data_IF_389769551128
#
_entry.id   IF_389769551128
#
_cell.length_a   1.000
_cell.length_b   1.000
_cell.length_c   1.000
_cell.angle_alpha   90.00
_cell.angle_beta   90.00
_cell.angle_gamma   90.00
#
_symmetry.space_group_name_H-M   'P 1'
#
loop_
_entity.id
_entity.type
_entity.pdbx_description
1 polymer ?
#
# COMPACT_ATOMS: atom_id res chain seq x y z
N UNK A 1 -5.24 -8.45 -32.81
CA UNK A 1 -3.61 -8.47 -33.41
C UNK A 1 -2.86 -7.92 -31.96
N UNK A 2 -1.32 -8.50 -31.68
CA UNK A 2 -0.54 -8.57 -30.38
C UNK A 2 -0.35 -6.97 -30.46
N UNK A 3 0.21 -6.02 -29.34
CA UNK A 3 0.41 -4.87 -29.40
C UNK A 3 1.97 -5.06 -29.16
N UNK A 4 2.70 -6.47 -29.12
CA UNK A 4 3.85 -6.26 -28.56
C UNK A 4 4.63 -7.44 -29.21
N UNK A 5 5.19 -6.86 -30.67
CA UNK A 5 6.01 -8.01 -31.45
C UNK A 5 7.03 -7.83 -31.61
N UNK A 6 7.99 -7.54 -30.82
CA UNK A 6 9.43 -7.46 -31.41
C UNK A 6 10.04 -8.34 -29.90
N UNK A 7 10.08 -9.75 -30.45
CA UNK A 7 10.94 -10.02 -29.30
C UNK A 7 12.75 -9.48 -29.30
N UNK A 8 13.12 -10.28 -27.79
CA UNK A 8 14.43 -9.66 -27.43
C UNK A 8 14.44 -10.92 -26.08
N UNK A 9 15.87 -11.71 -26.42
CA UNK A 9 16.35 -12.45 -25.43
C UNK A 9 17.84 -12.14 -25.43
N UNK A 10 18.22 -12.67 -24.30
CA UNK A 10 19.71 -12.21 -23.37
C UNK A 10 19.85 -13.53 -22.54
N UNK A 11 21.05 -13.98 -22.43
CA UNK A 11 22.09 -14.43 -21.55
C UNK A 11 22.20 -14.17 -20.40
N UNK A 12 21.79 -14.80 -18.83
CA UNK A 12 21.90 -14.32 -17.82
C UNK A 12 23.30 -15.33 -17.16
N UNK A 13 24.56 -15.02 -16.35
CA UNK A 13 24.68 -15.96 -15.37
C UNK A 13 23.83 -16.17 -14.02
N UNK A 14 24.29 -16.92 -13.71
CA UNK A 14 23.49 -17.65 -12.48
C UNK A 14 22.84 -16.56 -11.12
N UNK A 15 23.63 -15.94 -11.07
CA UNK A 15 23.88 -14.60 -9.79
C UNK A 15 22.87 -13.07 -10.48
N UNK A 16 22.91 -13.49 -11.59
CA UNK A 16 22.06 -11.84 -12.65
C UNK A 16 20.43 -12.93 -12.25
N UNK A 17 20.71 -13.96 -12.88
CA UNK A 17 19.18 -14.98 -12.48
C UNK A 17 18.52 -15.00 -11.13
N UNK A 18 19.50 -14.87 -10.87
CA UNK A 18 18.90 -15.17 -9.02
C UNK A 18 18.13 -13.85 -8.48
N UNK A 19 19.28 -12.54 -9.04
CA UNK A 19 18.88 -10.81 -8.35
C UNK A 19 17.23 -10.68 -9.51
N UNK A 20 17.37 -11.28 -10.63
CA UNK A 20 16.05 -10.66 -11.08
C UNK A 20 14.93 -11.75 -10.77
N UNK A 21 14.90 -12.66 -10.66
CA UNK A 21 13.59 -13.73 -10.05
C UNK A 21 13.74 -12.83 -7.97
N UNK A 22 14.55 -12.70 -7.83
CA UNK A 22 14.52 -11.86 -6.03
C UNK A 22 13.44 -10.57 -6.24
N UNK A 23 13.55 -9.56 -7.19
CA UNK A 23 13.22 -7.99 -7.78
C UNK A 23 11.94 -8.53 -8.41
N UNK A 24 12.01 -9.94 -9.24
CA UNK A 24 10.17 -10.34 -9.73
C UNK A 24 9.91 -10.37 -8.34
N UNK A 25 9.76 -11.08 -7.64
CA UNK A 25 9.57 -12.05 -6.48
C UNK A 25 9.00 -10.21 -5.60
N UNK A 26 9.78 -9.73 -5.07
CA UNK A 26 9.81 -8.21 -4.50
C UNK A 26 8.44 -7.21 -4.57
N UNK A 27 8.64 -7.78 -6.19
CA UNK A 27 7.45 -6.67 -6.86
C UNK A 27 6.01 -6.99 -6.93
N UNK A 28 6.14 -8.37 -7.33
CA UNK A 28 4.97 -9.13 -7.68
C UNK A 28 4.80 -9.08 -9.64
N UNK A 29 5.84 -8.14 -10.12
CA UNK A 29 6.13 -8.23 -11.68
C UNK A 29 6.42 -9.69 -12.28
N UNK A 30 5.77 -10.28 -13.39
CA UNK A 30 6.94 -10.59 -14.25
C UNK A 30 8.15 -10.45 -14.81
N UNK A 31 8.95 -11.65 -15.31
CA UNK A 31 10.22 -10.36 -15.78
C UNK A 31 10.43 -9.69 -16.92
N UNK A 32 9.11 -9.73 -17.63
CA UNK A 32 8.67 -9.31 -18.89
C UNK A 32 8.05 -8.11 -18.66
N UNK A 33 7.41 -8.26 -17.65
CA UNK A 33 7.36 -6.73 -16.98
C UNK A 33 8.31 -6.04 -16.26
N UNK A 34 8.89 -6.67 -15.09
CA UNK A 34 9.98 -5.97 -14.73
C UNK A 34 11.14 -4.92 -15.91
N UNK A 35 11.40 -5.98 -16.59
CA UNK A 35 12.17 -5.43 -17.93
C UNK A 35 11.39 -4.04 -18.58
N UNK A 36 10.05 -4.02 -19.03
CA UNK A 36 9.69 -3.10 -19.45
C UNK A 36 9.44 -1.78 -18.97
N UNK A 37 9.40 -2.20 -17.31
CA UNK A 37 9.00 -0.81 -16.44
C UNK A 37 10.90 -0.39 -16.25
N UNK A 38 11.96 -0.98 -16.44
CA UNK A 38 12.89 -0.57 -16.52
C UNK A 38 13.42 0.35 -17.31
N UNK A 39 12.74 0.04 -18.82
CA UNK A 39 12.99 0.98 -20.18
C UNK A 39 12.13 1.88 -20.03
N UNK A 40 10.61 1.68 -19.15
CA UNK A 40 10.09 2.91 -19.16
C UNK A 40 10.45 3.89 -18.08
N UNK A 41 11.71 4.07 -17.54
CA UNK A 41 11.88 4.45 -16.17
C UNK A 41 10.92 4.70 -15.31
N UNK A 42 10.26 3.72 -15.40
CA UNK A 42 8.87 3.79 -14.51
C UNK A 42 9.62 3.31 -12.69
N UNK A 43 9.29 4.01 -11.29
CA UNK A 43 9.75 3.41 -10.10
C UNK A 43 8.82 2.57 -10.16
N UNK A 44 9.37 1.37 -9.86
CA UNK A 44 9.06 0.00 -9.62
C UNK A 44 9.13 0.00 -8.01
N UNK A 45 7.81 -0.61 -8.07
CA UNK A 45 7.29 -0.42 -6.42
C UNK A 45 7.23 -1.58 -5.99
N UNK A 46 7.82 -2.05 -4.58
CA UNK A 46 7.82 -3.28 -4.01
C UNK A 46 6.44 -3.72 -3.55
N UNK A 47 5.87 -4.76 -3.34
CA UNK A 47 4.78 -5.64 -3.40
C UNK A 47 4.33 -4.69 -2.01
N UNK A 48 3.24 -3.93 -1.31
CA UNK A 48 2.69 -3.88 -0.21
C UNK A 48 2.98 -4.93 0.55
N UNK A 49 3.86 -4.75 1.84
CA UNK A 49 3.33 -5.81 3.01
C UNK A 49 2.10 -5.72 3.39
N UNK A 50 1.66 -7.02 4.33
CA UNK A 50 0.34 -7.32 4.94
C UNK A 50 0.07 -6.08 5.80
N UNK A 51 1.00 -5.12 6.80
CA UNK A 51 1.22 -4.33 7.13
C UNK A 51 0.63 -2.79 6.20
N UNK A 52 0.40 -2.65 5.00
CA UNK A 52 0.09 -2.00 4.50
C UNK A 52 -1.62 -2.08 4.47
N UNK A 53 -1.83 -3.15 4.31
CA UNK A 53 -3.32 -3.70 4.24
C UNK A 53 -4.06 -3.51 5.41
N UNK A 54 -3.27 -3.86 6.75
CA UNK A 54 -3.87 -3.52 8.23
C UNK A 54 -3.80 -1.91 8.48
N UNK A 55 -2.54 -1.21 7.68
CA UNK A 55 -2.89 0.39 7.65
C UNK A 55 -3.75 0.74 7.26
N UNK A 56 -4.74 0.81 5.58
CA UNK A 56 -5.56 1.43 5.03
C UNK A 56 -6.47 0.44 5.82
N UNK A 57 -6.92 -0.39 6.51
CA UNK A 57 -8.10 -1.27 6.76
C UNK A 57 -8.09 -0.18 8.08
N UNK A 58 -7.45 0.11 9.48
CA UNK A 58 -7.65 1.14 10.45
C UNK A 58 -7.61 2.96 9.59
N UNK A 59 -7.33 2.87 8.68
CA UNK A 59 -7.14 4.43 8.09
C UNK A 59 -9.02 4.63 7.69
N UNK A 60 -9.68 3.03 7.40
CA UNK A 60 -10.91 3.11 6.92
C UNK A 60 -11.75 3.34 7.82
N UNK A 61 -11.26 2.59 8.73
CA UNK A 61 -12.54 2.28 10.31
C UNK A 61 -12.68 3.73 10.74
N UNK A 62 -11.18 4.47 10.99
CA UNK A 62 -11.16 6.12 11.52
C UNK A 62 -12.01 7.10 10.40
N UNK A 63 -11.93 6.75 9.10
CA UNK A 63 -12.98 7.46 8.48
C UNK A 63 -14.58 7.43 8.40
N UNK A 64 -14.82 6.01 8.90
CA UNK A 64 -16.18 5.42 9.04
C UNK A 64 -16.82 5.84 10.36
N UNK A 65 -15.54 6.36 11.70
CA UNK A 65 -15.84 7.11 12.96
C UNK A 65 -16.53 8.18 12.92
N UNK A 66 -15.42 8.84 12.31
CA UNK A 66 -15.15 10.62 12.14
C UNK A 66 -17.11 10.42 11.35
N UNK A 67 -17.06 9.95 10.44
CA UNK A 67 -18.52 9.98 9.32
C UNK A 67 -19.67 9.67 10.61
N UNK A 68 -19.70 9.08 11.10
CA UNK A 68 -20.57 8.42 12.15
C UNK A 68 -20.74 10.11 13.19
N UNK A 69 -19.69 10.49 13.84
CA UNK A 69 -19.45 11.25 14.48
C UNK A 69 -20.36 12.63 14.35
N UNK A 70 -20.20 12.89 12.72
CA UNK A 70 -20.46 14.19 12.16
C UNK A 70 -21.75 13.87 11.72
N UNK A 71 -22.27 12.49 11.54
CA UNK A 71 -24.36 12.27 10.96
C UNK A 71 -25.09 12.49 12.25
N UNK A 72 -23.78 11.81 14.11
CA UNK A 72 -24.96 12.19 14.89
C UNK A 72 -25.08 14.03 15.04
N UNK A 73 -23.74 14.44 15.43
CA UNK A 73 -23.65 15.88 15.31
C UNK A 73 -25.05 17.08 14.76
N UNK A 74 -24.69 16.45 13.10
CA UNK A 74 -25.71 17.36 12.42
C UNK A 74 -26.92 16.97 12.35
N UNK A 75 -27.61 15.58 13.08
CA UNK A 75 -28.84 15.30 13.76
C UNK A 75 -29.28 15.73 15.18
N UNK A 76 -28.56 16.46 15.59
CA UNK A 76 -28.79 17.27 17.05
C UNK A 76 -28.78 16.42 18.27
N UNK A 77 -27.73 15.29 17.79
CA UNK A 77 -27.76 14.65 18.85
C UNK A 77 -26.37 14.54 19.81
N UNK A 78 -26.87 15.09 21.01
CA UNK A 78 -25.23 14.74 21.76
C UNK A 78 -24.52 14.26 21.77
N UNK A 79 -23.16 14.61 21.37
CA UNK A 79 -21.83 13.86 20.93
C UNK A 79 -21.83 13.08 22.21
N UNK A 80 -20.73 11.86 22.42
CA UNK A 80 -20.74 11.13 23.97
C UNK A 80 -18.95 11.44 23.74
N UNK A 81 -18.79 12.11 24.45
CA UNK A 81 -17.44 12.35 25.08
C UNK A 81 -16.42 11.34 25.23
N UNK A 82 -17.12 9.91 25.47
CA UNK A 82 -15.78 8.83 25.77
C UNK A 82 -15.56 7.84 24.30
N UNK A 83 -17.03 8.48 23.04
CA UNK A 83 -16.60 7.93 21.74
C UNK A 83 -16.08 8.88 21.15
N UNK A 84 -15.71 9.92 21.45
CA UNK A 84 -14.82 11.15 20.90
C UNK A 84 -13.31 10.45 21.68
N UNK A 85 -13.30 10.24 22.55
CA UNK A 85 -12.09 9.75 23.36
C UNK A 85 -11.47 8.38 23.04
N UNK A 86 -11.96 7.62 22.67
CA UNK A 86 -11.94 6.36 21.93
C UNK A 86 -11.54 6.52 20.53
N UNK A 87 -11.90 7.30 19.73
CA UNK A 87 -11.49 8.06 18.51
C UNK A 87 -10.09 8.47 18.54
N UNK A 88 -9.83 9.64 19.49
CA UNK A 88 -9.16 9.93 19.21
C UNK A 88 -7.70 8.41 19.47
N UNK A 89 -7.97 8.07 20.59
CA UNK A 89 -7.02 7.05 21.21
C UNK A 89 -6.54 6.14 19.62
N UNK A 90 -7.58 5.73 18.71
CA UNK A 90 -7.48 5.17 17.14
C UNK A 90 -6.73 5.68 16.31
N UNK A 91 -6.75 6.99 16.26
CA UNK A 91 -5.92 8.05 15.38
C UNK A 91 -4.29 7.91 16.03
N UNK A 92 -4.06 8.12 17.49
CA UNK A 92 -3.04 8.55 18.00
C UNK A 92 -2.32 7.14 17.71
N UNK A 93 -3.00 5.77 18.19
CA UNK A 93 -2.37 4.73 17.27
C UNK A 93 -2.11 4.73 16.34
N UNK A 94 -3.36 4.71 15.25
CA UNK A 94 -2.62 4.43 13.66
C UNK A 94 -1.15 5.68 13.53
N UNK A 95 -1.02 7.02 14.58
CA UNK A 95 -0.03 7.68 13.90
C UNK A 95 1.41 7.11 14.48
N UNK A 96 1.24 6.39 15.40
CA UNK A 96 2.47 5.50 16.05
C UNK A 96 2.93 4.56 15.01
N UNK A 97 1.32 3.86 14.66
CA UNK A 97 2.07 2.58 14.06
C UNK A 97 2.39 3.17 12.13
N UNK A 98 2.40 4.24 11.78
CA UNK A 98 2.71 4.81 10.64
C UNK A 98 4.41 5.04 10.91
N UNK A 99 4.59 6.01 12.06
CA UNK A 99 5.81 6.40 12.78
C UNK A 99 7.16 5.41 12.96
N UNK A 100 6.44 3.85 13.38
CA UNK A 100 7.54 2.90 13.54
C UNK A 100 7.94 1.90 12.20
N UNK A 101 7.10 2.34 10.89
CA UNK A 101 7.01 1.90 10.35
C UNK A 101 8.09 2.67 9.35
N UNK A 102 7.82 4.45 9.14
CA UNK A 102 8.49 4.82 7.98
C UNK A 102 9.44 6.22 8.43
N UNK A 103 9.28 6.16 9.83
CA UNK A 103 10.69 7.28 10.01
C UNK A 103 11.58 6.62 11.28
#
# INVERSE_FOLDING_TARGET
>A
MRNRDIKKSFYLNAKENQMLKQKCLQTGLSESNFFRMCILGEKIKEKPDERFFDMLDSLRGIATNINQIAKSANSGYEIDARQLSAFETEVKKFINDLREKYL
#
